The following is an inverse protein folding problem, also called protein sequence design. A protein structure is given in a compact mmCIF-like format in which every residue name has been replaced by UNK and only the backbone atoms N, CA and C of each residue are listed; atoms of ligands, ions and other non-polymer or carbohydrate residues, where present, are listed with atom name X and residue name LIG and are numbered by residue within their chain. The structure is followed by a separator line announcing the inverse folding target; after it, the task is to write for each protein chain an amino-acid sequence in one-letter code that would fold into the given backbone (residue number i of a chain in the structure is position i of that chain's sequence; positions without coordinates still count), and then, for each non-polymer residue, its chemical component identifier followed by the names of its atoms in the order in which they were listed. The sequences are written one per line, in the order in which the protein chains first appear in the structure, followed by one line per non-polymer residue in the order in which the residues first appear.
data_IF_533321130108
#
_entry.id   IF_533321130108
#
_cell.length_a   1.000
_cell.length_b   1.000
_cell.length_c   1.000
_cell.angle_alpha   90.00
_cell.angle_beta   90.00
_cell.angle_gamma   90.00
#
_symmetry.space_group_name_H-M   'P 1'
#
loop_
_entity.id
_entity.type
_entity.pdbx_description
1 polymer ?
#
# COMPACT_ATOMS: atom_id res chain seq x y z
N UNK A 1 79.65 -2.41 12.15
CA UNK A 1 78.83 -1.79 10.88
C UNK A 1 77.65 -2.82 10.93
N UNK A 2 76.86 -2.64 11.41
CA UNK A 2 75.36 -3.68 11.88
C UNK A 2 74.48 -2.78 11.93
N UNK A 3 73.60 -2.17 10.72
CA UNK A 3 72.66 -1.42 10.54
C UNK A 3 71.27 -1.70 10.76
N UNK A 4 70.72 -0.73 12.33
CA UNK A 4 69.54 -0.60 12.85
C UNK A 4 68.57 -0.56 12.12
N UNK A 5 67.26 -1.66 11.62
CA UNK A 5 66.62 -0.83 11.03
C UNK A 5 65.30 -0.52 11.86
N UNK A 6 64.98 0.61 11.58
CA UNK A 6 63.60 1.16 12.25
C UNK A 6 62.68 0.77 11.64
N UNK A 7 61.69 0.37 11.87
CA UNK A 7 60.49 -0.39 11.68
C UNK A 7 59.29 0.62 12.38
N UNK A 8 58.81 1.89 11.26
CA UNK A 8 57.97 2.90 11.73
C UNK A 8 56.27 1.99 11.34
N UNK A 9 55.69 1.49 12.28
CA UNK A 9 54.30 1.06 12.02
C UNK A 9 53.31 2.37 12.21
N UNK A 10 53.05 2.62 10.98
CA UNK A 10 51.84 3.48 10.86
C UNK A 10 50.60 2.68 11.11
N UNK A 11 49.85 3.19 12.50
CA UNK A 11 48.79 3.09 12.90
C UNK A 11 47.38 3.63 12.09
N UNK A 12 47.07 2.87 11.03
CA UNK A 12 45.61 3.01 10.57
C UNK A 12 44.54 2.68 11.31
N UNK A 13 43.86 4.09 11.88
CA UNK A 13 42.79 3.62 12.83
C UNK A 13 40.99 3.79 11.62
N UNK A 14 41.09 2.56 11.37
CA UNK A 14 39.90 1.94 10.91
C UNK A 14 38.93 2.38 12.38
N UNK A 15 38.03 3.38 11.59
CA UNK A 15 36.75 3.89 12.78
C UNK A 15 35.69 2.65 12.27
N UNK A 16 35.65 1.73 12.93
CA UNK A 16 34.43 1.17 12.97
C UNK A 16 33.43 1.40 13.24
N UNK A 17 31.96 2.29 12.16
CA UNK A 17 30.89 2.67 12.93
C UNK A 17 30.16 1.56 13.26
N UNK A 18 30.02 1.49 14.18
CA UNK A 18 29.12 0.64 15.34
C UNK A 18 27.73 -0.18 13.83
N UNK A 19 27.51 -1.06 14.08
CA UNK A 19 26.44 -1.50 12.93
C UNK A 19 25.06 -0.89 13.60
N UNK A 20 24.54 -0.55 14.91
CA UNK A 20 24.06 -0.26 15.73
C UNK A 20 23.60 1.33 15.24
N UNK A 21 24.33 2.30 15.38
CA UNK A 21 24.20 3.45 15.26
C UNK A 21 23.64 3.73 13.93
N UNK A 22 23.95 3.12 12.51
CA UNK A 22 23.86 3.74 11.30
C UNK A 22 22.05 2.84 11.30
N UNK A 23 21.69 1.95 11.61
CA UNK A 23 20.71 1.28 11.43
C UNK A 23 19.39 1.97 12.62
N UNK A 24 19.52 2.63 13.42
CA UNK A 24 19.13 3.57 14.50
C UNK A 24 18.62 4.69 13.38
N UNK A 25 19.70 5.48 12.78
CA UNK A 25 19.55 6.76 12.17
C UNK A 25 18.29 6.68 10.93
N UNK A 26 18.45 5.19 10.60
CA UNK A 26 17.54 5.30 9.10
C UNK A 26 16.07 4.95 9.71
N UNK A 27 16.21 4.27 10.42
CA UNK A 27 14.74 4.17 11.33
C UNK A 27 13.87 5.75 11.95
N UNK A 28 14.95 6.50 12.45
CA UNK A 28 14.25 7.52 12.91
C UNK A 28 14.24 8.44 11.45
N UNK A 29 15.09 8.43 10.61
CA UNK A 29 14.93 9.21 9.25
C UNK A 29 13.34 8.37 8.65
N UNK A 30 12.89 7.63 8.30
CA UNK A 30 11.95 6.64 7.75
C UNK A 30 10.93 7.21 8.96
N UNK A 31 10.96 7.42 9.92
CA UNK A 31 9.55 8.12 10.97
C UNK A 31 9.03 9.22 10.57
N UNK A 32 10.74 10.26 10.87
CA UNK A 32 10.50 11.12 10.35
C UNK A 32 9.98 11.73 9.17
N UNK A 33 10.14 11.35 8.23
CA UNK A 33 9.11 11.08 6.66
C UNK A 33 8.02 10.79 7.06
N UNK A 34 7.13 9.96 7.31
CA UNK A 34 6.01 9.61 7.54
C UNK A 34 5.65 11.01 8.73
N UNK A 35 5.81 11.25 9.54
CA UNK A 35 5.42 12.29 10.02
C UNK A 35 5.45 13.84 9.50
N UNK A 36 6.48 14.14 9.08
CA UNK A 36 6.03 15.53 8.10
C UNK A 36 5.38 15.36 6.87
N UNK A 37 5.08 13.90 6.30
CA UNK A 37 4.21 14.15 5.49
C UNK A 37 2.24 13.99 5.80
N UNK A 38 2.51 13.91 7.03
CA UNK A 38 1.11 14.13 7.58
C UNK A 38 0.77 15.61 7.58
N UNK A 39 1.38 16.38 7.29
CA UNK A 39 1.33 18.06 6.75
C UNK A 39 1.62 18.14 5.61
N UNK A 40 1.91 17.25 4.99
CA UNK A 40 1.62 17.27 3.28
C UNK A 40 0.61 18.48 2.96
N UNK A 41 0.69 18.98 1.50
CA UNK A 41 -0.39 20.19 1.12
C UNK A 41 -1.36 19.16 0.02
N UNK A 42 -0.93 18.13 -0.32
CA UNK A 42 -1.71 16.81 -1.12
C UNK A 42 -2.47 16.00 0.04
N UNK A 43 -3.36 15.85 -0.20
CA UNK A 43 -4.24 15.34 0.78
C UNK A 43 -4.30 13.79 0.90
N UNK A 44 -4.17 12.98 0.15
CA UNK A 44 -3.74 11.37 -0.30
C UNK A 44 -2.61 11.23 0.76
N UNK A 45 -1.78 12.28 0.16
CA UNK A 45 -0.23 11.75 0.94
C UNK A 45 -0.50 11.59 2.42
N UNK A 46 -0.53 12.91 3.04
CA UNK A 46 -1.45 12.69 4.68
C UNK A 46 -2.36 11.56 4.91
N UNK A 47 -2.93 11.12 4.41
CA UNK A 47 -3.87 9.91 4.91
C UNK A 47 -3.00 9.03 4.66
N UNK A 48 -2.68 8.58 3.56
CA UNK A 48 -1.58 7.26 3.52
C UNK A 48 -0.22 7.42 4.25
N UNK A 49 0.54 8.42 4.92
CA UNK A 49 1.43 8.97 6.01
C UNK A 49 0.76 8.36 7.32
N UNK A 50 -0.68 8.48 7.63
CA UNK A 50 -1.45 8.09 8.62
C UNK A 50 -1.87 6.69 8.62
N UNK A 51 -1.92 5.99 7.62
CA UNK A 51 -2.15 5.09 7.15
C UNK A 51 -0.67 4.05 7.68
N UNK A 52 -0.25 4.32 7.11
CA UNK A 52 1.32 3.30 7.13
C UNK A 52 1.91 3.83 9.08
N UNK A 53 1.64 4.68 9.61
CA UNK A 53 1.62 5.08 11.35
C UNK A 53 0.63 3.93 11.71
N UNK A 54 -0.70 4.09 11.30
CA UNK A 54 -1.33 2.77 12.05
C UNK A 54 -1.26 1.43 12.29
N UNK A 55 -0.47 1.23 10.48
CA UNK A 55 0.13 -0.11 10.24
C UNK A 55 1.30 -0.37 11.05
N UNK A 56 2.31 0.52 11.50
CA UNK A 56 3.18 0.46 11.94
C UNK A 56 3.08 0.38 13.16
N UNK A 57 1.91 0.62 14.31
CA UNK A 57 1.45 0.75 15.74
C UNK A 57 1.99 2.15 16.31
N UNK A 58 2.27 3.06 15.38
CA UNK A 58 1.90 4.39 16.17
C UNK A 58 0.57 4.98 16.60
N UNK A 59 -0.31 4.47 16.97
CA UNK A 59 -1.34 4.48 17.43
C UNK A 59 -1.72 5.92 17.56
N UNK A 60 -1.17 6.38 19.03
CA UNK A 60 -1.52 7.38 19.39
C UNK A 60 -0.91 8.81 18.78
N UNK A 61 -0.34 8.58 17.94
CA UNK A 61 0.38 9.68 16.92
C UNK A 61 -0.55 9.79 15.62
N UNK A 62 -1.14 8.49 15.04
CA UNK A 62 -2.09 8.60 14.19
C UNK A 62 -3.73 8.98 14.74
N UNK A 63 -3.82 8.95 16.25
CA UNK A 63 -5.03 9.35 16.46
C UNK A 63 -5.53 11.06 16.53
N UNK A 64 -3.79 11.49 17.38
CA UNK A 64 -3.81 13.00 17.01
C UNK A 64 -3.93 13.38 15.84
N UNK A 65 -3.08 13.20 14.87
CA UNK A 65 -2.75 14.04 13.67
C UNK A 65 -4.42 13.85 13.06
N UNK A 66 -5.10 12.92 12.99
CA UNK A 66 -6.60 12.78 12.64
C UNK A 66 -7.77 13.20 13.45
N UNK A 67 -7.24 13.85 14.70
CA UNK A 67 -8.17 14.52 15.43
C UNK A 67 -7.90 15.73 14.84
N UNK A 68 -6.66 16.37 14.88
CA UNK A 68 -6.09 17.53 14.55
C UNK A 68 -6.72 18.29 13.27
N UNK A 69 -7.15 17.30 12.54
CA UNK A 69 -7.46 17.68 10.56
C UNK A 69 -9.02 17.28 10.18
N UNK A 70 -9.63 16.04 10.70
CA UNK A 70 -10.98 15.62 10.74
C UNK A 70 -11.74 16.73 10.56
N UNK A 71 -12.20 18.34 11.14
CA UNK A 71 -13.05 18.82 10.63
C UNK A 71 -12.89 20.01 9.84
N UNK A 72 -11.67 19.71 9.61
CA UNK A 72 -11.16 20.79 8.09
C UNK A 72 -11.66 19.89 6.88
N UNK A 73 -11.74 18.74 6.90
CA UNK A 73 -12.27 18.01 5.62
C UNK A 73 -13.63 17.54 5.85
N UNK A 74 -13.96 17.32 7.10
CA UNK A 74 -15.35 16.66 7.20
C UNK A 74 -16.75 17.58 5.54
N UNK A 75 -16.36 18.75 5.46
CA UNK A 75 -17.29 18.96 4.36
C UNK A 75 -16.84 18.69 3.08
N UNK A 76 -15.41 18.33 2.77
CA UNK A 76 -14.71 17.76 1.38
C UNK A 76 -15.18 16.48 0.99
N UNK A 77 -15.99 16.31 -0.36
CA UNK A 77 -16.53 15.25 -0.53
C UNK A 77 -14.78 13.96 -0.65
N UNK A 78 -14.91 12.60 -0.76
CA UNK A 78 -13.85 11.66 -1.01
C UNK A 78 -12.55 12.11 0.19
N UNK A 79 -12.22 12.92 0.54
CA UNK A 79 -11.03 13.41 1.95
C UNK A 79 -12.00 13.14 3.11
N UNK A 80 -13.02 13.37 3.15
CA UNK A 80 -13.99 12.78 4.81
C UNK A 80 -13.55 11.28 4.72
N UNK A 81 -14.12 10.58 3.48
CA UNK A 81 -13.62 9.28 3.55
C UNK A 81 -11.88 8.48 3.86
N UNK A 82 -11.30 9.22 3.76
CA UNK A 82 -9.96 8.91 4.17
C UNK A 82 -9.76 8.73 5.39
N UNK A 83 -10.20 10.24 6.23
CA UNK A 83 -10.28 10.60 7.75
C UNK A 83 -11.35 9.51 8.48
N UNK A 84 -12.45 9.41 7.87
CA UNK A 84 -13.45 8.43 8.71
C UNK A 84 -12.85 6.61 8.51
N UNK A 85 -12.01 6.21 7.47
CA UNK A 85 -11.27 5.27 7.58
C UNK A 85 -10.47 4.96 8.38
N UNK A 86 -9.47 6.38 8.78
CA UNK A 86 -8.68 6.17 9.69
C UNK A 86 -9.17 6.17 11.25
N UNK A 87 -10.38 7.06 11.64
CA UNK A 87 -10.86 6.62 12.68
C UNK A 87 -11.37 5.61 13.18
N UNK A 88 -12.07 4.79 11.72
CA UNK A 88 -12.47 3.44 12.22
C UNK A 88 -10.96 2.47 12.35
N UNK A 89 -10.35 2.67 12.01
CA UNK A 89 -9.11 1.69 12.21
C UNK A 89 -8.48 2.30 13.72
N UNK A 90 -8.64 3.65 13.86
CA UNK A 90 -8.34 4.05 15.29
C UNK A 90 -9.14 3.58 16.39
N UNK A 91 -10.88 3.17 15.80
CA UNK A 91 -11.47 2.87 17.21
C UNK A 91 -11.28 1.77 18.23
N UNK A 92 -11.21 2.14 19.06
CA UNK A 92 -10.78 0.99 20.55
C UNK A 92 -12.13 0.43 21.09
N UNK A 93 -13.52 1.08 20.84
CA UNK A 93 -14.57 0.73 20.91
C UNK A 93 -15.32 0.26 20.21
N UNK A 94 -16.42 -1.33 19.98
CA UNK A 94 -17.30 -1.24 18.76
C UNK A 94 -18.35 -0.37 18.34
N UNK A 95 -18.90 0.67 19.25
CA UNK A 95 -20.04 1.57 19.23
C UNK A 95 -19.02 2.64 18.34
N UNK A 96 -17.46 2.95 18.76
CA UNK A 96 -17.03 4.64 18.09
C UNK A 96 -16.67 3.69 16.64
N UNK A 97 -16.46 2.24 16.44
CA UNK A 97 -16.39 1.97 15.10
C UNK A 97 -17.32 1.96 14.44
N UNK A 98 -18.32 1.53 14.57
CA UNK A 98 -19.75 1.45 13.99
C UNK A 98 -19.80 2.94 13.73
N UNK A 99 -20.08 4.31 14.66
CA UNK A 99 -20.32 5.27 14.32
C UNK A 99 -19.38 6.07 13.05
N UNK A 100 -17.90 5.53 12.45
CA UNK A 100 -17.54 5.55 11.42
C UNK A 100 -18.35 4.53 10.25
N UNK A 101 -18.13 3.21 10.71
CA UNK A 101 -18.43 2.44 9.64
C UNK A 101 -19.63 3.09 8.76
N UNK A 102 -20.82 3.22 10.05
CA UNK A 102 -21.76 3.68 9.68
C UNK A 102 -21.96 5.50 8.35
N UNK A 103 -21.01 6.14 8.99
CA UNK A 103 -20.75 7.27 8.07
C UNK A 103 -20.59 6.65 6.76
N UNK A 104 -19.28 5.98 6.60
CA UNK A 104 -19.17 5.32 5.39
C UNK A 104 -19.85 4.98 4.55
N UNK A 105 -20.87 3.91 5.09
CA UNK A 105 -22.08 3.01 4.86
C UNK A 105 -23.09 3.98 3.76
N UNK A 106 -23.21 5.04 4.83
CA UNK A 106 -24.72 6.03 4.27
C UNK A 106 -23.48 6.95 2.80
N UNK A 107 -22.13 7.06 3.03
CA UNK A 107 -22.05 7.36 1.58
C UNK A 107 -21.69 7.01 0.51
N UNK A 108 -21.68 4.87 0.56
CA UNK A 108 -22.06 4.43 -0.07
C UNK A 108 -23.73 4.27 -1.11
N UNK A 109 -24.31 4.47 0.21
CA UNK A 109 -25.77 4.40 -0.31
C UNK A 109 -26.41 5.56 -0.67
N UNK A 110 -25.71 6.40 -0.94
CA UNK A 110 -26.06 7.79 -1.36
C UNK A 110 -26.09 7.55 -2.89
N UNK A 111 -26.73 7.43 -3.58
CA UNK A 111 -26.81 7.10 -4.67
C UNK A 111 -26.27 8.46 -6.01
N UNK A 112 -26.67 9.24 -5.52
CA UNK A 112 -26.20 10.66 -6.33
C UNK A 112 -24.68 11.43 -5.76
N UNK A 113 -24.59 10.81 -5.20
CA UNK A 113 -23.60 11.33 -3.91
C UNK A 113 -21.91 10.80 -4.75
N UNK A 114 -20.97 12.38 -4.51
CA UNK A 114 -19.94 11.97 -5.03
C UNK A 114 -18.71 10.90 -4.62
N UNK A 115 -19.04 10.44 -3.54
CA UNK A 115 -18.19 9.76 -2.22
C UNK A 115 -18.51 8.03 -2.76
N UNK A 116 -19.29 7.84 -3.55
CA UNK A 116 -19.93 6.23 -3.72
C UNK A 116 -19.05 5.17 -4.20
N UNK A 117 -17.42 5.90 -5.13
CA UNK A 117 -16.86 5.10 -5.13
C UNK A 117 -15.63 5.02 -4.57
N UNK A 118 -15.54 5.77 -3.14
CA UNK A 118 -14.21 6.02 -2.54
C UNK A 118 -14.99 5.06 -1.26
N UNK A 119 -16.12 5.31 -0.82
CA UNK A 119 -16.76 4.66 -0.37
C UNK A 119 -17.18 3.03 -0.08
N UNK A 120 -17.35 2.27 -1.19
CA UNK A 120 -17.31 1.11 -1.63
C UNK A 120 -15.30 0.54 -1.50
N UNK A 121 -15.06 0.95 -2.09
CA UNK A 121 -13.31 1.15 -1.70
C UNK A 121 -13.04 0.98 -0.64
N UNK A 122 -13.76 1.76 0.29
CA UNK A 122 -13.18 1.87 1.64
C UNK A 122 -13.77 0.47 3.05
N UNK A 123 -15.29 0.78 2.28
CA UNK A 123 -16.16 -0.40 3.29
C UNK A 123 -15.41 -1.99 2.31
N UNK A 124 -14.73 -1.75 1.48
CA UNK A 124 -13.87 -3.07 1.05
C UNK A 124 -12.58 -3.41 1.53
N UNK A 125 -11.94 -2.45 1.49
CA UNK A 125 -10.84 -2.21 2.65
C UNK A 125 -10.75 -2.32 3.75
N UNK A 126 -11.99 -1.94 4.86
CA UNK A 126 -12.57 -2.75 6.20
C UNK A 126 -12.60 -3.71 6.20
N UNK A 127 -13.00 -4.41 5.11
CA UNK A 127 -13.47 -6.34 5.32
C UNK A 127 -14.69 -6.27 5.43
N UNK A 128 -15.67 -5.02 5.27
CA UNK A 128 -17.11 -4.98 5.33
C UNK A 128 -17.75 -5.60 3.83
N UNK A 129 -18.86 -6.90 4.41
CA UNK A 129 -19.27 -7.25 3.08
C UNK A 129 -20.79 -7.14 2.41
N UNK A 130 -20.61 -6.49 1.47
CA UNK A 130 -21.73 -5.44 1.00
C UNK A 130 -23.04 -6.32 0.84
N UNK A 131 -22.56 -7.72 0.90
CA UNK A 131 -23.40 -8.89 0.99
C UNK A 131 -24.59 -8.24 1.70
N UNK A 132 -24.15 -7.58 2.73
CA UNK A 132 -24.95 -6.84 3.90
C UNK A 132 -25.73 -5.69 4.06
N UNK A 133 -25.90 -5.43 2.15
CA UNK A 133 -26.96 -4.39 1.91
C UNK A 133 -27.91 -4.58 1.21
N UNK A 134 -28.59 -3.43 0.40
CA UNK A 134 -29.87 -4.24 -0.40
C UNK A 134 -29.12 -4.71 -1.85
N UNK A 135 -30.09 -5.92 -1.62
CA UNK A 135 -29.36 -6.71 -2.79
C UNK A 135 -29.46 -5.80 -4.43
N UNK A 136 -30.42 -5.56 -4.94
CA UNK A 136 -30.65 -4.42 -5.91
C UNK A 136 -30.24 -3.27 -6.21
N UNK A 137 -29.59 -2.66 -5.47
CA UNK A 137 -28.39 -1.69 -5.25
C UNK A 137 -27.18 -2.64 -5.21
N UNK A 138 -26.86 -3.17 -4.93
CA UNK A 138 -25.64 -4.27 -5.11
C UNK A 138 -24.96 -4.43 -6.86
N UNK A 139 -26.22 -5.54 -6.94
CA UNK A 139 -26.53 -6.24 -8.15
C UNK A 139 -26.69 -5.13 -9.65
N UNK A 140 -26.90 -3.82 -8.99
CA UNK A 140 -26.80 -2.58 -9.98
C UNK A 140 -25.34 -2.05 -9.96
N UNK A 141 -24.58 -1.94 -9.36
CA UNK A 141 -23.71 -1.51 -8.87
C UNK A 141 -22.76 -2.37 -10.18
N UNK A 142 -22.69 -3.76 -9.41
CA UNK A 142 -21.96 -4.80 -10.40
C UNK A 142 -22.06 -4.77 -11.53
N UNK A 143 -22.60 -4.31 -11.95
CA UNK A 143 -23.46 -4.34 -13.72
C UNK A 143 -22.88 -3.10 -14.20
N UNK A 144 -22.13 -1.93 -13.36
CA UNK A 144 -21.95 -0.70 -14.15
C UNK A 144 -20.66 -1.16 -14.57
N UNK A 145 -20.24 -0.63 -15.44
CA UNK A 145 -18.67 -0.64 -16.37
C UNK A 145 -17.66 0.32 -15.78
N UNK A 146 -17.73 0.62 -14.35
CA UNK A 146 -17.43 1.94 -13.56
C UNK A 146 -16.05 0.92 -13.03
N UNK A 147 -14.97 1.71 -12.16
CA UNK A 147 -14.04 1.47 -10.84
C UNK A 147 -15.20 1.50 -9.37
N UNK A 148 -16.32 1.85 -9.67
CA UNK A 148 -17.25 1.56 -8.44
C UNK A 148 -17.67 -0.15 -8.65
N UNK A 149 -18.07 -0.61 -9.81
CA UNK A 149 -18.37 -2.21 -10.40
C UNK A 149 -16.90 -3.17 -9.71
N UNK A 150 -15.83 -2.35 -9.72
CA UNK A 150 -14.83 -3.33 -9.58
C UNK A 150 -14.57 -3.42 -8.05
N UNK A 151 -14.76 -2.18 -6.92
CA UNK A 151 -14.72 -2.19 -5.50
C UNK A 151 -16.10 -2.98 -4.96
N UNK A 152 -17.17 -2.77 -6.09
CA UNK A 152 -18.59 -3.54 -5.38
C UNK A 152 -18.18 -4.99 -5.60
N UNK A 153 -17.97 -5.42 -6.49
CA UNK A 153 -17.18 -6.69 -6.78
C UNK A 153 -16.61 -7.41 -5.45
N UNK A 154 -15.26 -6.85 -5.39
CA UNK A 154 -14.11 -6.82 -3.99
C UNK A 154 -15.33 -6.81 -2.59
N UNK A 155 -16.09 -6.18 -2.78
CA UNK A 155 -16.72 -5.87 -1.10
C UNK A 155 -17.64 -6.83 -1.34
N UNK A 156 -18.23 -7.56 -2.19
CA UNK A 156 -19.41 -8.72 -2.39
C UNK A 156 -18.65 -9.82 -2.12
N UNK A 157 -17.72 -9.87 -2.52
CA UNK A 157 -16.80 -11.47 -2.41
C UNK A 157 -15.94 -11.71 -0.88
N UNK A 158 -15.81 -10.72 0.38
CA UNK A 158 -16.24 -10.95 1.35
C UNK A 158 -16.71 -11.65 2.16
N UNK A 159 -16.47 -12.01 3.41
CA UNK A 159 -17.01 -12.79 3.67
C UNK A 159 -18.22 -12.22 4.81
N UNK A 160 -19.79 -12.87 4.78
CA UNK A 160 -20.94 -12.48 5.15
C UNK A 160 -20.81 -12.41 6.75
N UNK A 161 -20.50 -13.32 7.37
CA UNK A 161 -20.36 -13.24 8.67
C UNK A 161 -19.07 -13.21 9.33
N UNK A 162 -18.77 -12.73 10.74
CA UNK A 162 -17.29 -12.83 10.95
C UNK A 162 -17.25 -14.78 11.18
N UNK A 163 -15.78 -15.23 10.90
CA UNK A 163 -15.70 -16.84 10.85
C UNK A 163 -16.01 -17.37 9.44
N UNK A 164 -16.45 -16.63 8.47
CA UNK A 164 -16.26 -17.01 6.83
C UNK A 164 -15.57 -16.92 6.44
N UNK A 165 -15.07 -17.60 5.23
CA UNK A 165 -13.93 -17.18 4.41
C UNK A 165 -14.12 -16.24 3.02
N UNK A 166 -13.64 -15.69 2.38
CA UNK A 166 -13.85 -14.95 1.19
C UNK A 166 -14.21 -15.72 0.36
N UNK A 167 -15.06 -15.57 -0.72
CA UNK A 167 -14.75 -16.54 -2.11
C UNK A 167 -14.02 -16.10 -2.85
N UNK A 168 -12.68 -16.32 -2.89
CA UNK A 168 -11.28 -16.61 -3.84
C UNK A 168 -11.80 -17.24 -4.89
N UNK A 169 -12.64 -18.07 -5.43
CA UNK A 169 -12.60 -18.39 -6.71
C UNK A 169 -13.57 -17.26 -7.50
N UNK A 170 -14.53 -16.58 -7.06
CA UNK A 170 -15.16 -15.50 -7.43
C UNK A 170 -14.35 -14.07 -7.43
N UNK A 171 -13.42 -14.18 -6.73
CA UNK A 171 -12.71 -12.71 -6.02
C UNK A 171 -11.32 -12.89 -7.53
N UNK A 172 -10.95 -13.88 -8.08
CA UNK A 172 -10.11 -14.48 -8.90
C UNK A 172 -10.02 -13.91 -10.14
N UNK A 173 -12.14 -14.59 -10.28
CA UNK A 173 -12.54 -14.20 -11.68
C UNK A 173 -12.26 -12.78 -12.56
N UNK A 174 -12.31 -11.60 -11.13
CA UNK A 174 -12.19 -10.03 -11.45
C UNK A 174 -10.74 -9.90 -12.43
N UNK A 175 -9.73 -11.11 -12.40
CA UNK A 175 -8.40 -11.18 -12.94
C UNK A 175 -8.62 -11.35 -14.41
N UNK A 176 -9.85 -12.26 -14.73
CA UNK A 176 -10.08 -12.43 -16.43
C UNK A 176 -10.61 -11.41 -17.10
N UNK A 177 -11.27 -10.19 -16.58
CA UNK A 177 -12.39 -9.04 -16.91
C UNK A 177 -11.48 -8.84 -18.05
N UNK A 178 -11.91 -8.20 -19.07
CA UNK A 178 -11.37 -7.24 -20.25
C UNK A 178 -10.13 -6.24 -20.12
N UNK A 179 -11.53 -5.26 -18.48
CA UNK A 179 -11.49 -4.18 -18.91
C UNK A 179 -9.65 -3.91 -17.66
N UNK A 180 -8.98 -3.42 -17.97
CA UNK A 180 -7.22 -3.49 -17.19
C UNK A 180 -7.66 -2.32 -15.64
N UNK A 181 -8.59 -1.50 -15.75
CA UNK A 181 -8.99 -1.04 -14.36
C UNK A 181 -9.61 -1.71 -13.19
N UNK A 182 -10.23 -2.90 -13.85
CA UNK A 182 -11.32 -3.88 -13.04
C UNK A 182 -10.32 -4.58 -12.79
N UNK A 183 -8.83 -5.61 -13.73
CA UNK A 183 -8.03 -6.14 -13.15
C UNK A 183 -7.34 -5.59 -11.81
N UNK A 184 -6.94 -4.44 -12.43
CA UNK A 184 -6.20 -3.45 -11.47
C UNK A 184 -6.94 -3.63 -10.07
N UNK A 185 -8.31 -3.08 -9.98
CA UNK A 185 -8.65 -3.44 -8.21
C UNK A 185 -8.63 -4.56 -8.12
N UNK A 186 -8.93 -5.60 -9.09
CA UNK A 186 -9.40 -6.73 -8.02
C UNK A 186 -7.96 -7.48 -8.12
N UNK A 187 -6.98 -7.13 -8.33
CA UNK A 187 -5.20 -7.64 -7.90
C UNK A 187 -5.20 -6.52 -6.78
N UNK A 188 -5.27 -5.42 -6.80
CA UNK A 188 -5.13 -4.79 -5.35
C UNK A 188 -5.98 -5.44 -4.35
N UNK A 189 -6.90 -5.69 -4.40
CA UNK A 189 -7.53 -6.34 -3.80
C UNK A 189 -6.87 -7.42 -2.50
N UNK A 190 -6.29 -8.36 -3.57
CA UNK A 190 -6.42 -9.65 -2.83
C UNK A 190 -4.73 -9.28 -1.72
N UNK A 191 -4.74 -8.16 -1.82
CA UNK A 191 -3.15 -7.31 -0.61
C UNK A 191 -4.71 -7.45 0.80
N UNK A 192 -5.69 -7.12 0.55
CA UNK A 192 -6.14 -6.72 1.76
C UNK A 192 -7.66 -7.91 2.35
N UNK A 193 -7.52 -9.31 1.69
CA UNK A 193 -8.01 -10.90 2.04
C UNK A 193 -7.74 -11.19 2.58
N UNK A 194 -7.43 -11.49 3.98
CA UNK A 194 -6.95 -12.68 4.66
C UNK A 194 -7.06 -14.09 4.36
N UNK A 195 -6.22 -14.76 4.51
CA UNK A 195 -6.56 -16.37 4.37
C UNK A 195 -6.07 -16.97 3.18
N UNK A 196 -5.64 -16.08 2.18
CA UNK A 196 -5.30 -16.80 0.62
C UNK A 196 -4.97 -17.51 0.74
N UNK A 197 -5.39 -19.20 -0.25
CA UNK A 197 -4.95 -20.12 -0.22
C UNK A 197 -3.51 -20.65 -0.98
N UNK A 198 -2.86 -20.94 -0.09
CA UNK A 198 -1.93 -20.97 -1.12
C UNK A 198 -1.69 -21.64 -2.67
N UNK A 199 -2.88 -23.11 -2.89
CA UNK A 199 -2.72 -23.49 -3.83
C UNK A 199 -3.26 -23.12 -4.71
N UNK A 200 -3.70 -21.71 -4.81
CA UNK A 200 -4.41 -20.54 -5.82
C UNK A 200 -3.21 -19.13 -6.38
N UNK A 201 -2.17 -19.83 -5.05
CA UNK A 201 -0.72 -18.59 -6.22
C UNK A 201 -0.53 -18.94 -7.25
N UNK A 202 0.03 -20.03 -7.80
CA UNK A 202 0.61 -20.28 -8.92
C UNK A 202 -0.27 -19.40 -10.54
N UNK A 203 -1.73 -19.82 -10.32
CA UNK A 203 -2.42 -19.00 -11.68
C UNK A 203 -1.96 -17.54 -11.26
N UNK A 204 -2.57 -16.76 -10.34
CA UNK A 204 -2.01 -15.66 -10.12
C UNK A 204 -0.95 -14.51 -10.25
N UNK A 205 0.27 -15.89 -10.11
CA UNK A 205 1.42 -15.03 -10.49
C UNK A 205 2.02 -15.71 -11.87
N UNK A 206 1.19 -16.64 -12.73
CA UNK A 206 1.45 -16.85 -13.76
C UNK A 206 0.47 -15.42 -15.00
N UNK A 207 -0.47 -15.04 -14.13
CA UNK A 207 -1.06 -14.02 -14.64
C UNK A 207 -0.74 -12.69 -14.66
N UNK A 208 -0.09 -12.31 -13.68
CA UNK A 208 0.94 -11.23 -13.16
C UNK A 208 2.43 -10.97 -14.43
N UNK A 209 2.70 -12.55 -14.98
CA UNK A 209 4.20 -12.62 -16.05
C UNK A 209 3.16 -12.24 -17.28
N UNK A 210 2.20 -12.63 -17.40
CA UNK A 210 1.22 -12.57 -18.75
C UNK A 210 1.10 -11.28 -19.38
N UNK A 211 0.66 -10.29 -18.03
CA UNK A 211 0.23 -9.34 -18.04
C UNK A 211 0.82 -8.15 -18.37
N UNK A 212 -0.06 -7.46 -19.84
CA UNK A 212 1.14 -6.31 -20.45
C UNK A 212 1.99 -5.20 -19.91
N UNK A 213 3.00 -5.28 -19.78
CA UNK A 213 3.33 -4.13 -19.32
C UNK A 213 3.47 -2.54 -19.00
N UNK A 214 2.62 -2.11 -20.56
CA UNK A 214 1.63 -1.31 -20.71
C UNK A 214 0.81 -1.10 -19.87
N UNK A 215 0.13 -2.15 -19.30
CA UNK A 215 -1.40 -2.01 -18.82
C UNK A 215 -1.31 -1.82 -17.61
N UNK A 216 -2.35 -0.79 -16.87
CA UNK A 216 -2.70 -0.07 -15.70
C UNK A 216 -2.55 -1.41 -14.73
N UNK A 217 -3.06 -2.83 -14.70
CA UNK A 217 -3.13 -4.05 -13.69
C UNK A 217 -1.92 -4.36 -13.27
N UNK A 218 -1.14 -4.25 -14.18
CA UNK A 218 0.36 -4.88 -14.66
C UNK A 218 1.11 -4.60 -12.77
N UNK A 219 1.51 -3.48 -12.23
CA UNK A 219 2.15 -3.64 -11.41
C UNK A 219 1.63 -4.04 -9.88
N UNK A 220 -0.01 -3.93 -9.78
CA UNK A 220 -1.02 -4.63 -8.60
C UNK A 220 -0.92 -5.62 -8.96
N UNK A 221 -0.88 -6.53 -10.28
CA UNK A 221 -0.77 -8.29 -10.62
C UNK A 221 0.58 -8.48 -9.85
N UNK A 222 1.64 -7.70 -10.34
CA UNK A 222 3.16 -8.35 -9.47
C UNK A 222 3.00 -8.24 -7.82
N UNK A 223 2.10 -6.88 -7.81
CA UNK A 223 2.33 -7.20 -6.46
C UNK A 223 1.70 -7.55 -5.30
N UNK A 224 0.64 -8.40 -6.22
CA UNK A 224 -0.30 -9.47 -5.35
C UNK A 224 0.44 -10.91 -6.04
N UNK A 225 0.61 -10.93 -7.10
CA UNK A 225 1.40 -12.19 -6.43
C UNK A 225 2.72 -12.20 -6.09
N UNK A 226 3.95 -11.35 -5.83
CA UNK A 226 4.81 -11.58 -5.11
C UNK A 226 4.03 -11.63 -3.48
N UNK A 227 3.13 -11.05 -2.85
CA UNK A 227 2.65 -10.78 -1.30
C UNK A 227 2.08 -12.23 -1.12
N UNK A 228 1.22 -12.94 -1.78
CA UNK A 228 0.34 -14.08 -1.71
C UNK A 228 1.36 -15.13 -1.77
N UNK A 229 2.34 -15.10 -1.92
CA UNK A 229 3.76 -16.38 -2.26
C UNK A 229 4.00 -16.55 -0.54
N UNK A 230 3.10 -17.10 0.15
CA UNK A 230 3.79 -17.23 1.61
C UNK A 230 4.40 -18.34 1.55
N UNK A 231 4.28 -19.01 0.69
CA UNK A 231 5.07 -20.76 0.81
C UNK A 231 6.86 -20.66 0.80
N UNK A 232 6.86 -18.90 0.43
CA UNK A 232 8.60 -18.79 0.71
C UNK A 232 9.34 -19.77 -0.43
N UNK A 233 8.58 -20.49 -1.24
CA UNK A 233 9.22 -21.38 -2.25
C UNK A 233 10.06 -20.64 -3.17
N UNK A 234 11.56 -20.85 -3.26
CA UNK A 234 12.46 -20.56 -4.14
C UNK A 234 11.69 -20.92 -5.54
N UNK A 235 10.85 -20.73 -6.15
CA UNK A 235 10.59 -21.33 -6.90
C UNK A 235 10.97 -20.62 -8.16
N UNK A 236 11.32 -20.73 -9.26
CA UNK A 236 12.10 -19.91 -10.60
C UNK A 236 10.66 -19.03 -10.96
N UNK A 237 9.60 -19.28 -10.49
CA UNK A 237 7.86 -18.36 -10.71
C UNK A 237 8.27 -17.12 -10.45
N UNK A 238 8.52 -17.80 -8.23
CA UNK A 238 8.53 -16.69 -7.96
C UNK A 238 9.80 -15.70 -7.86
N UNK A 239 11.17 -16.11 -8.65
CA UNK A 239 12.04 -14.98 -8.62
C UNK A 239 11.80 -14.31 -10.16
N UNK A 240 11.03 -14.81 -11.59
CA UNK A 240 10.73 -14.07 -12.39
C UNK A 240 9.84 -12.62 -11.69
N UNK A 241 8.97 -13.45 -10.73
CA UNK A 241 7.92 -12.57 -10.19
C UNK A 241 8.65 -11.00 -9.49
N UNK A 242 9.72 -11.62 -8.95
CA UNK A 242 9.95 -10.61 -7.60
C UNK A 242 11.15 -9.51 -8.85
N UNK A 243 11.66 -10.40 -9.86
CA UNK A 243 12.30 -9.24 -10.53
C UNK A 243 11.67 -8.66 -11.55
N UNK A 244 10.78 -8.65 -12.09
CA UNK A 244 9.54 -8.18 -13.01
C UNK A 244 9.26 -6.65 -11.66
N UNK A 245 8.83 -7.27 -10.56
CA UNK A 245 7.97 -6.55 -9.38
C UNK A 245 9.25 -5.19 -9.45
N UNK A 246 10.53 -5.64 -9.03
CA UNK A 246 11.54 -4.68 -8.60
C UNK A 246 12.04 -3.34 -10.05
N UNK A 247 12.05 -4.41 -11.23
CA UNK A 247 11.90 -3.72 -12.35
C UNK A 247 10.96 -2.06 -12.13
N UNK A 248 9.37 -2.33 -11.56
CA UNK A 248 8.72 -1.18 -11.19
C UNK A 248 9.29 0.29 -10.46
N UNK A 249 10.73 0.20 -10.36
CA UNK A 249 11.62 1.12 -9.42
C UNK A 249 12.10 2.42 -10.71
N UNK A 250 12.00 1.92 -11.84
CA UNK A 250 12.75 2.72 -12.95
C UNK A 250 10.89 3.04 -13.70
N UNK A 251 9.85 2.79 -13.36
CA UNK A 251 9.16 3.61 -13.93
C UNK A 251 8.49 5.27 -14.07
N UNK A 252 8.06 5.74 -14.68
CA UNK A 252 7.70 7.15 -14.53
C UNK A 252 6.24 6.82 -13.70
N UNK A 253 5.50 5.99 -13.81
CA UNK A 253 4.27 5.94 -12.96
C UNK A 253 4.49 5.70 -10.76
N UNK A 254 3.93 6.85 -10.51
CA UNK A 254 3.44 6.95 -9.37
C UNK A 254 3.18 5.86 -8.41
N UNK A 255 1.77 4.95 -8.88
CA UNK A 255 1.25 3.88 -8.73
C UNK A 255 1.75 2.95 -8.56
N UNK A 256 2.91 2.65 -9.38
CA UNK A 256 3.64 1.49 -9.79
C UNK A 256 4.73 1.25 -8.17
N UNK A 257 5.75 2.53 -8.33
CA UNK A 257 6.36 2.50 -7.28
C UNK A 257 5.49 2.09 -5.68
N UNK A 258 4.62 2.82 -5.49
CA UNK A 258 3.67 2.96 -4.45
C UNK A 258 3.86 1.54 -3.84
N UNK A 259 3.48 1.10 -5.41
CA UNK A 259 2.87 -0.51 -5.06
C UNK A 259 4.35 -2.14 -4.93
N UNK A 260 5.12 -1.45 -5.69
CA UNK A 260 6.59 -1.92 -5.41
C UNK A 260 6.60 -1.96 -3.66
N UNK A 261 6.98 -0.75 -3.40
CA UNK A 261 7.10 -0.43 -1.94
C UNK A 261 5.78 -1.18 -1.27
N UNK A 262 4.74 -1.12 -1.77
CA UNK A 262 3.79 -1.98 -0.60
C UNK A 262 4.05 -3.79 -0.44
N UNK A 263 4.50 -4.18 -1.62
CA UNK A 263 4.75 -5.16 -1.52
C UNK A 263 5.93 -5.61 -1.03
N UNK A 264 6.69 -5.34 -0.93
CA UNK A 264 8.30 -5.28 -0.36
C UNK A 264 7.82 -5.16 1.22
N UNK A 265 7.51 -4.05 1.65
CA UNK A 265 7.19 -4.14 3.12
C UNK A 265 5.38 -5.41 3.36
N UNK A 266 5.10 -5.84 2.82
CA UNK A 266 4.56 -6.94 3.18
C UNK A 266 4.94 -8.66 3.19
N UNK A 267 6.25 -8.24 2.48
CA UNK A 267 7.10 -9.33 2.84
C UNK A 267 8.54 -8.44 2.81
N UNK A 268 9.10 -8.75 4.22
CA UNK A 268 10.13 -7.36 4.45
C UNK A 268 11.31 -8.62 3.99
N UNK A 269 12.38 -8.09 3.37
CA UNK A 269 13.79 -8.87 3.33
C UNK A 269 14.61 -7.39 3.01
N UNK A 270 15.85 -7.75 4.11
CA UNK A 270 16.95 -7.15 3.98
C UNK A 270 17.57 -7.00 3.09
N UNK A 271 17.38 -7.26 1.84
CA UNK A 271 17.80 -7.53 0.80
C UNK A 271 17.41 -5.90 -0.24
N UNK A 272 16.55 -5.57 0.42
CA UNK A 272 15.69 -4.65 -0.42
C UNK A 272 15.53 -3.11 0.10
N UNK A 273 16.58 -3.02 1.29
CA UNK A 273 16.81 -2.31 2.11
C UNK A 273 17.77 -1.08 0.62
N UNK A 274 18.78 -1.16 0.13
CA UNK A 274 19.25 -0.36 -0.56
C UNK A 274 18.15 0.09 -1.55
N UNK A 275 17.07 -0.60 -2.30
CA UNK A 275 15.62 0.28 -3.07
C UNK A 275 15.10 0.85 -2.70
N UNK A 276 15.06 0.46 -1.71
CA UNK A 276 13.85 1.25 -1.02
C UNK A 276 14.68 2.42 -0.07
N UNK A 277 16.04 2.64 0.07
CA UNK A 277 16.48 3.69 0.67
C UNK A 277 17.13 4.75 -0.70
N UNK A 278 16.94 4.33 -2.17
CA UNK A 278 17.34 5.27 -3.72
C UNK A 278 15.40 5.95 -3.49
N UNK A 279 14.56 5.31 -3.40
CA UNK A 279 13.48 5.69 -3.06
C UNK A 279 12.74 6.60 -1.92
N UNK A 280 13.60 6.26 -1.31
CA UNK A 280 13.68 7.15 0.28
C UNK A 280 14.25 8.87 -0.12
N UNK A 281 15.25 8.75 -1.10
CA UNK A 281 15.77 9.99 -0.63
C UNK A 281 15.67 10.40 -2.36
N UNK A 282 14.79 9.98 -2.87
CA UNK A 282 14.10 10.11 -3.97
C UNK A 282 15.38 10.43 -5.29
N UNK A 283 15.76 9.44 -5.99
CA UNK A 283 17.21 9.58 -6.63
C UNK A 283 16.91 9.31 -8.12
N UNK A 284 15.79 8.83 -8.19
CA UNK A 284 14.90 9.12 -9.66
C UNK A 284 13.92 9.71 -9.65
N UNK A 285 13.69 11.06 -9.59
CA UNK A 285 12.45 11.57 -9.12
C UNK A 285 11.39 11.48 -10.03
N UNK A 286 10.12 11.40 -9.95
CA UNK A 286 9.04 11.43 -10.97
C UNK A 286 9.02 12.68 -11.83
N UNK A 287 8.91 12.47 -13.07
CA UNK A 287 8.71 13.94 -13.75
C UNK A 287 7.10 14.50 -14.02
N UNK A 288 7.09 15.66 -14.00
CA UNK A 288 5.33 15.87 -14.39
C UNK A 288 5.39 15.73 -15.92
N UNK A 289 3.80 15.17 -15.74
CA UNK A 289 3.06 14.26 -16.93
C UNK A 289 2.92 15.36 -18.39
N UNK A 290 3.22 14.97 -19.49
CA UNK A 290 2.72 16.46 -20.07
C UNK A 290 1.29 16.64 -19.77
N UNK A 291 1.48 18.26 -19.69
CA UNK A 291 0.22 19.00 -18.96
C UNK A 291 0.20 19.18 -17.33
N UNK A 292 0.73 18.45 -16.92
CA UNK A 292 0.91 18.54 -15.41
C UNK A 292 1.76 19.09 -14.97
N UNK A 293 1.13 19.92 -13.20
CA UNK A 293 2.61 20.84 -12.77
C UNK A 293 3.48 20.15 -11.82
N UNK A 294 4.42 20.51 -11.49
CA UNK A 294 5.88 20.62 -10.69
C UNK A 294 5.27 20.23 -9.35
N UNK A 295 3.87 20.63 -9.02
CA UNK A 295 3.84 20.61 -7.81
C UNK A 295 3.09 18.97 -7.56
N UNK A 296 2.10 18.73 -8.96
CA UNK A 296 2.09 17.17 -9.15
C UNK A 296 2.68 16.20 -8.78
N UNK A 297 4.27 16.55 -9.63
CA UNK A 297 4.91 15.78 -9.35
C UNK A 297 5.67 15.50 -8.36
N UNK A 298 5.88 16.44 -6.99
CA UNK A 298 6.31 16.87 -6.12
C UNK A 298 5.32 15.73 -4.90
N UNK A 299 4.13 16.26 -4.97
CA UNK A 299 3.56 14.97 -4.39
C UNK A 299 3.54 14.01 -4.80
N UNK A 300 3.36 13.53 -6.14
CA UNK A 300 3.72 12.05 -6.30
C UNK A 300 5.18 11.58 -5.61
N UNK A 301 6.11 12.02 -6.11
CA UNK A 301 7.77 12.00 -5.14
C UNK A 301 7.64 12.03 -3.85
N UNK A 302 6.25 12.72 -3.05
CA UNK A 302 6.49 12.18 -1.48
C UNK A 302 5.22 10.94 -0.89
N UNK A 303 4.49 10.80 -2.08
CA UNK A 303 3.94 9.42 -1.44
C UNK A 303 4.54 8.35 -1.64
N UNK A 304 5.55 7.99 -3.11
CA UNK A 304 6.87 7.21 -2.97
C UNK A 304 7.59 7.30 -1.84
N UNK A 305 7.99 8.39 -1.28
CA UNK A 305 8.86 8.64 -0.28
C UNK A 305 7.94 7.78 1.11
N UNK A 306 7.24 8.22 1.30
CA UNK A 306 6.44 7.44 2.72
C UNK A 306 5.83 6.27 2.39
N UNK A 307 6.01 5.62 0.94
CA UNK A 307 5.54 4.32 0.78
C UNK A 307 6.82 3.48 0.99
N UNK A 308 8.19 4.05 0.66
CA UNK A 308 9.57 3.42 0.68
C UNK A 308 10.14 2.87 2.10
N UNK A 309 9.62 4.34 2.79
CA UNK A 309 9.88 5.14 4.47
C UNK A 309 9.19 3.29 5.07
N UNK A 310 7.97 3.67 4.85
CA UNK A 310 7.02 2.45 5.59
C UNK A 310 7.52 0.83 5.47
N UNK A 311 8.35 0.59 4.03
CA UNK A 311 8.67 -0.52 3.77
C UNK A 311 9.90 -0.66 4.27
N UNK A 312 11.04 0.36 4.60
CA UNK A 312 11.93 0.30 5.46
C UNK A 312 11.77 0.24 6.59
N UNK A 313 10.60 0.73 8.02
CA UNK A 313 10.60 0.72 9.11
C UNK A 313 9.46 -1.00 8.94
N UNK A 314 9.06 -1.35 8.55
CA UNK A 314 8.20 -3.42 8.14
C UNK A 314 9.66 -3.96 8.26
N UNK A 315 10.96 -3.41 7.68
CA UNK A 315 11.67 -4.67 7.45
C UNK A 315 12.44 -4.60 8.65
N UNK A 316 12.70 -3.27 9.51
CA UNK A 316 12.90 -3.02 10.74
C UNK A 316 12.42 -3.90 11.73
N UNK A 317 10.96 -3.27 11.67
CA UNK A 317 10.38 -4.08 13.21
C UNK A 317 10.28 -5.82 13.01
N UNK A 318 10.74 -6.22 12.00
CA UNK A 318 11.04 -7.65 12.28
C UNK A 318 12.47 -8.05 12.69
N UNK A 319 13.02 -7.70 13.66
CA UNK A 319 14.47 -7.80 14.26
C UNK A 319 14.04 -7.56 15.62
#
# INVERSE_FOLDING_TARGET
MKLRVRISALLFAMSYALPGAAADATERESLSVLRKAVLSPAFWVKVHAIEFLIELDYREEAMRYTEDQLAAFEQTPQNRIGFWRCKYRLSDSEKTREKWLNKIRNAYLDIGGPERIHAAETLSKLGFSLQNLDSKLVESDLKSNTDLAAFTFWGYCLPKHRGAHANFDQLLSGLEQENPAFRKITAYSLGFVPGFPTAKWPPVAMKALKEPETSVAYPYLLGAAYTLNRSNNKTELAKCVKTKLLGLKETQDKSSRIELCRALAARPDRSDLPLLLNLLHVRVPLRPLPGGSQSEADAANEDVQIAAAYGILRIKKQQ
#
